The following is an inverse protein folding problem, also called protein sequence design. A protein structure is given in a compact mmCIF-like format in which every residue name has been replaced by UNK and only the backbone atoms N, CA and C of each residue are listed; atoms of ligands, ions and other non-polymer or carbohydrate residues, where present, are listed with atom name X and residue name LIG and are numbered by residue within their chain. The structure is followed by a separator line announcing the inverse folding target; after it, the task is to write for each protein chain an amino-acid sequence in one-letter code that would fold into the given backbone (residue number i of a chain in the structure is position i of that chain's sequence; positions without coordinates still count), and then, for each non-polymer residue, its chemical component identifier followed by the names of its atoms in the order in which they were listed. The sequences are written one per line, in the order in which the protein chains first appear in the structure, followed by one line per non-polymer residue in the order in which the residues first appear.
data_IF_230140157017
#
_entry.id   IF_230140157017
#
_cell.length_a   1.000
_cell.length_b   1.000
_cell.length_c   1.000
_cell.angle_alpha   90.00
_cell.angle_beta   90.00
_cell.angle_gamma   90.00
#
_symmetry.space_group_name_H-M   'P 1'
#
loop_
_entity.id
_entity.type
_entity.pdbx_description
1 polymer ?
#
# COMPACT_ATOMS: atom_id res chain seq x y z
N UNK A 1 -22.51 -20.26 6.69
CA UNK A 1 -21.41 -19.37 6.55
C UNK A 1 -20.84 -20.78 4.68
N UNK A 2 -21.22 -19.56 3.37
CA UNK A 2 -21.12 -20.14 2.32
C UNK A 2 -19.28 -20.73 2.44
N UNK A 3 -19.12 -21.92 1.80
CA UNK A 3 -17.42 -22.47 1.45
C UNK A 3 -17.44 -21.91 0.46
N UNK A 4 -15.90 -21.34 0.84
CA UNK A 4 -14.73 -20.48 -0.28
C UNK A 4 -14.25 -20.93 -0.78
N UNK A 5 -14.64 -22.00 -1.61
CA UNK A 5 -13.49 -22.94 -2.40
C UNK A 5 -13.00 -22.35 -3.50
N UNK A 6 -12.47 -20.45 -3.52
CA UNK A 6 -11.25 -19.93 -4.78
C UNK A 6 -10.62 -19.26 -3.70
N UNK A 7 -11.08 -19.30 -2.69
CA UNK A 7 -10.49 -18.10 -1.59
C UNK A 7 -9.00 -18.62 -1.38
N UNK A 8 -7.90 -17.92 -1.08
CA UNK A 8 -6.86 -18.47 -0.60
C UNK A 8 -6.43 -17.86 0.89
N UNK A 9 -5.65 -17.98 1.93
CA UNK A 9 -5.26 -17.81 3.29
C UNK A 9 -3.92 -16.72 2.93
N UNK A 10 -4.48 -14.97 2.68
CA UNK A 10 -3.18 -14.22 2.80
C UNK A 10 -2.53 -14.17 3.70
N UNK A 11 -1.26 -14.21 4.34
CA UNK A 11 -0.22 -14.51 4.91
C UNK A 11 0.91 -13.55 4.25
N UNK A 12 0.68 -12.76 5.27
CA UNK A 12 2.10 -11.21 5.16
C UNK A 12 2.23 -10.54 6.49
N UNK A 13 3.26 -10.04 6.73
CA UNK A 13 3.49 -8.86 7.51
C UNK A 13 4.15 -7.58 7.08
N UNK A 14 3.72 -6.90 7.88
CA UNK A 14 3.55 -5.32 6.83
C UNK A 14 5.31 -4.37 7.97
N UNK A 15 5.98 -3.82 6.94
CA UNK A 15 6.98 -3.06 8.15
C UNK A 15 6.73 -1.90 7.50
N UNK A 16 7.03 -0.71 8.18
CA UNK A 16 7.55 0.76 7.99
C UNK A 16 9.20 0.68 7.53
N UNK A 17 9.35 1.47 6.56
CA UNK A 17 10.76 1.80 5.93
C UNK A 17 10.92 3.42 6.72
N UNK A 18 11.85 3.82 6.88
CA UNK A 18 12.48 5.33 6.69
C UNK A 18 12.29 6.08 5.50
N UNK A 19 12.53 4.67 4.12
CA UNK A 19 13.14 5.57 2.57
C UNK A 19 12.79 4.42 1.80
N UNK A 20 12.53 5.14 0.69
CA UNK A 20 12.88 3.76 -0.49
C UNK A 20 13.95 3.21 -0.64
N UNK A 21 14.18 2.23 -1.02
CA UNK A 21 14.84 0.83 -1.12
C UNK A 21 16.02 1.25 -2.41
N UNK A 22 17.57 0.92 -2.20
CA UNK A 22 17.95 2.15 -3.13
C UNK A 22 18.34 0.59 -3.97
N UNK A 23 18.48 1.63 -5.56
CA UNK A 23 18.30 1.38 -6.75
C UNK A 23 18.74 -0.05 -7.47
N UNK A 24 20.15 -0.64 -6.69
CA UNK A 24 20.91 -1.62 -6.46
C UNK A 24 20.28 -2.72 -6.00
N UNK A 25 19.44 -2.73 -5.31
CA UNK A 25 18.82 -4.05 -4.53
C UNK A 25 17.26 -3.44 -5.68
N UNK A 26 17.00 -3.40 -6.13
CA UNK A 26 15.67 -3.61 -6.70
C UNK A 26 15.77 -4.59 -7.81
N UNK A 27 15.28 -5.75 -7.99
CA UNK A 27 14.53 -7.03 -8.91
C UNK A 27 13.67 -6.40 -10.41
N UNK A 28 13.12 -6.11 -9.82
CA UNK A 28 11.79 -5.55 -10.44
C UNK A 28 10.67 -3.72 -9.79
N UNK A 29 10.31 -3.67 -11.10
CA UNK A 29 9.55 -2.15 -10.51
C UNK A 29 8.37 -2.26 -11.47
N UNK A 30 7.34 -2.19 -10.78
CA UNK A 30 5.68 -2.21 -10.98
C UNK A 30 5.18 -0.69 -10.38
N UNK A 31 4.53 -0.30 -11.41
CA UNK A 31 3.75 0.98 -11.39
C UNK A 31 1.88 0.55 -10.55
N UNK A 32 1.43 0.72 -10.12
CA UNK A 32 0.36 -0.26 -9.36
C UNK A 32 -0.48 1.18 -9.10
N UNK A 33 -2.06 1.10 -9.61
CA UNK A 33 -3.02 1.82 -9.26
C UNK A 33 -4.10 0.94 -9.06
N UNK A 34 -4.66 1.29 -7.76
CA UNK A 34 -5.97 0.46 -7.09
C UNK A 34 -6.88 1.16 -6.58
N UNK A 35 -7.84 0.37 -7.41
CA UNK A 35 -9.96 1.10 -6.50
C UNK A 35 -10.48 0.42 -6.06
N UNK A 36 -10.67 0.80 -4.77
CA UNK A 36 -11.34 0.41 -3.49
C UNK A 36 -12.78 0.64 -4.32
N UNK A 37 -13.46 -0.44 -4.84
CA UNK A 37 -14.76 0.38 -4.86
C UNK A 37 -15.98 0.16 -3.40
N UNK A 38 -16.50 1.42 -3.71
CA UNK A 38 -17.52 2.01 -2.45
C UNK A 38 -18.27 0.75 -1.79
N UNK A 39 -18.08 0.82 -0.67
CA UNK A 39 -19.12 0.48 0.11
C UNK A 39 -19.17 -1.57 -0.13
N UNK A 40 -18.16 -2.05 -0.46
CA UNK A 40 -17.55 -3.28 -0.95
C UNK A 40 -16.23 -4.16 -0.20
N UNK A 41 -15.75 -4.99 -0.17
CA UNK A 41 -14.35 -5.29 0.28
C UNK A 41 -13.83 -6.12 -1.09
N UNK A 42 -14.11 -5.17 -2.07
CA UNK A 42 -13.35 -5.45 -3.71
C UNK A 42 -12.41 -4.47 -4.61
N UNK A 43 -11.53 -4.61 -4.82
CA UNK A 43 -10.63 -3.66 -5.07
C UNK A 43 -10.44 -3.95 -6.78
N UNK A 44 -10.52 -3.29 -7.39
CA UNK A 44 -10.01 -2.94 -9.06
C UNK A 44 -8.46 -2.73 -8.89
N UNK A 45 -7.82 -3.54 -9.24
CA UNK A 45 -5.96 -3.20 -9.62
C UNK A 45 -5.32 -3.31 -10.72
N UNK A 46 -4.76 -1.88 -11.56
CA UNK A 46 -3.97 -2.05 -12.76
C UNK A 46 -2.66 -2.44 -11.78
N UNK A 47 -1.93 -2.98 -12.60
CA UNK A 47 -0.44 -2.81 -12.48
C UNK A 47 0.62 -2.74 -14.04
N UNK A 48 1.55 -2.30 -14.06
CA UNK A 48 2.50 -2.26 -15.49
C UNK A 48 3.94 -1.94 -14.97
N UNK A 49 4.67 -3.50 -15.26
CA UNK A 49 6.01 -3.48 -15.42
C UNK A 49 6.96 -2.28 -16.55
N UNK A 50 7.15 -0.99 -16.11
CA UNK A 50 7.64 -0.53 -17.17
C UNK A 50 8.50 -0.59 -17.53
N UNK A 51 9.31 -1.63 -17.13
CA UNK A 51 10.75 -2.08 -18.07
C UNK A 51 10.14 -3.40 -18.97
N UNK A 52 9.25 -4.02 -18.71
CA UNK A 52 8.75 -4.61 -19.71
C UNK A 52 7.30 -4.47 -21.07
N UNK A 53 7.08 -3.34 -20.10
CA UNK A 53 5.65 -2.54 -20.72
C UNK A 53 4.71 -3.73 -20.35
N UNK A 54 4.83 -5.03 -19.63
CA UNK A 54 3.34 -6.42 -19.30
C UNK A 54 2.92 -5.18 -18.80
N UNK A 55 1.58 -5.64 -18.04
CA UNK A 55 0.11 -5.14 -17.84
C UNK A 55 -0.65 -6.03 -17.05
N UNK A 56 -1.09 -5.97 -15.81
CA UNK A 56 -1.83 -7.10 -15.15
C UNK A 56 -2.87 -6.49 -14.82
N UNK A 57 -4.42 -6.64 -14.99
CA UNK A 57 -5.41 -6.50 -14.39
C UNK A 57 -6.22 -7.00 -13.42
N UNK A 58 -7.05 -6.83 -12.49
CA UNK A 58 -7.43 -7.91 -12.03
C UNK A 58 -8.53 -7.18 -10.51
N UNK A 59 -9.62 -7.97 -10.54
CA UNK A 59 -10.31 -7.78 -9.49
C UNK A 59 -9.84 -9.03 -8.48
N UNK A 60 -10.06 -7.82 -6.87
CA UNK A 60 -9.56 -8.93 -5.64
C UNK A 60 -10.70 -8.84 -4.64
N UNK A 61 -11.19 -9.60 -3.66
CA UNK A 61 -12.21 -9.53 -2.85
C UNK A 61 -11.08 -9.92 -1.83
N UNK A 62 -11.12 -9.04 -0.63
CA UNK A 62 -10.41 -9.17 0.65
C UNK A 62 -11.23 -9.59 1.62
N UNK A 63 -11.33 -10.75 2.38
CA UNK A 63 -11.78 -10.95 4.03
C UNK A 63 -11.22 -11.13 4.75
N UNK A 64 -10.96 -9.48 5.87
CA UNK A 64 -9.78 -9.53 6.71
C UNK A 64 -10.21 -10.64 7.83
N UNK A 65 -9.26 -11.01 8.72
CA UNK A 65 -9.42 -12.23 9.57
C UNK A 65 -9.37 -11.28 10.89
N UNK A 66 -10.56 -12.38 11.85
CA UNK A 66 -11.02 -11.36 13.42
C UNK A 66 -9.91 -11.73 14.09
N UNK A 67 -8.15 -12.24 13.68
CA UNK A 67 -7.39 -11.84 14.51
C UNK A 67 -5.75 -11.47 14.18
N UNK A 68 -5.28 -10.67 15.65
CA UNK A 68 -4.28 -10.29 14.75
C UNK A 68 -3.10 -11.26 14.21
N UNK A 69 -2.20 -11.29 13.73
CA UNK A 69 -0.65 -11.80 13.30
C UNK A 69 -0.93 -11.71 11.96
N UNK A 70 0.77 -12.70 11.29
CA UNK A 70 0.42 -12.72 9.81
C UNK A 70 -0.54 -13.18 8.81
N UNK A 71 -1.82 -13.93 9.93
CA UNK A 71 -2.28 -14.41 8.71
C UNK A 71 -3.60 -13.36 8.82
N UNK A 72 -3.50 -12.05 7.34
CA UNK A 72 -4.67 -11.00 7.54
C UNK A 72 -5.57 -11.21 6.92
N UNK A 73 -6.06 -12.76 6.72
CA UNK A 73 -7.50 -13.25 6.12
C UNK A 73 -7.62 -14.25 4.91
N UNK A 74 -9.21 -13.73 4.35
CA UNK A 74 -9.18 -14.31 2.76
C UNK A 74 -9.16 -13.59 1.74
N UNK A 75 -8.06 -14.02 0.53
CA UNK A 75 -7.89 -13.40 -0.72
C UNK A 75 -8.52 -14.06 -1.94
N UNK A 76 -9.22 -13.52 -2.84
CA UNK A 76 -9.71 -13.71 -3.90
C UNK A 76 -8.89 -13.42 -5.28
N UNK A 77 -8.88 -13.47 -6.18
CA UNK A 77 -8.24 -12.89 -7.15
C UNK A 77 -8.82 -13.80 -8.34
N UNK A 78 -9.26 -12.05 -9.65
CA UNK A 78 -9.90 -12.79 -11.20
C UNK A 78 -8.95 -11.79 -11.15
N UNK A 79 -8.09 -12.70 -12.75
CA UNK A 79 -7.80 -11.82 -13.78
C UNK A 79 -8.36 -11.58 -14.91
N UNK A 80 -8.27 -10.22 -15.17
CA UNK A 80 -9.56 -9.72 -16.62
C UNK A 80 -8.82 -9.25 -17.54
N UNK A 81 -9.28 -9.29 -18.51
CA UNK A 81 -9.61 -8.71 -19.90
C UNK A 81 -9.54 -7.09 -19.92
N UNK A 82 -9.05 -6.61 -20.68
CA UNK A 82 -9.31 -4.78 -20.81
C UNK A 82 -10.98 -4.61 -20.71
N UNK A 83 -11.61 -4.98 -21.04
CA UNK A 83 -13.19 -4.69 -21.32
C UNK A 83 -13.46 -5.35 -20.00
N UNK A 84 -13.21 -6.15 -19.29
CA UNK A 84 -14.10 -6.26 -18.29
C UNK A 84 -13.41 -5.49 -17.18
N UNK A 85 -12.27 -4.79 -17.16
CA UNK A 85 -11.48 -3.80 -16.11
C UNK A 85 -12.37 -2.65 -17.03
N UNK A 86 -12.74 -2.31 -18.09
CA UNK A 86 -13.07 -1.04 -17.89
C UNK A 86 -14.70 -0.59 -17.58
N UNK A 87 -15.10 -1.68 -17.61
CA UNK A 87 -16.81 -2.00 -17.41
C UNK A 87 -16.69 -1.97 -15.71
N UNK A 88 -15.88 -2.73 -14.90
CA UNK A 88 -15.92 -2.17 -13.73
C UNK A 88 -14.88 -1.34 -12.93
N UNK A 89 -14.23 -0.72 -13.90
CA UNK A 89 -13.60 0.93 -13.75
C UNK A 89 -14.55 1.92 -13.56
N UNK A 90 -15.81 1.95 -14.24
CA UNK A 90 -16.99 2.73 -13.92
C UNK A 90 -17.79 2.78 -12.88
N UNK A 91 -17.50 1.74 -11.85
CA UNK A 91 -18.17 2.18 -10.49
C UNK A 91 -17.55 2.72 -9.31
N UNK A 92 -18.34 3.66 -8.37
CA UNK A 92 -17.49 4.60 -7.89
C UNK A 92 -16.46 3.98 -6.90
N UNK A 93 -14.83 4.65 -6.92
CA UNK A 93 -14.28 4.20 -6.56
C UNK A 93 -13.08 5.09 -5.51
N UNK A 94 -12.53 4.96 -4.65
CA UNK A 94 -11.06 5.65 -3.82
C UNK A 94 -10.17 5.10 -4.29
N UNK A 95 -8.88 5.72 -4.88
CA UNK A 95 -7.84 5.60 -5.81
C UNK A 95 -6.69 5.48 -4.83
N UNK A 96 -5.86 4.78 -4.73
CA UNK A 96 -4.56 4.47 -4.63
C UNK A 96 -3.15 4.26 -5.37
N UNK A 97 -2.60 4.96 -5.31
CA UNK A 97 -1.24 4.79 -6.38
C UNK A 97 0.28 4.75 -5.28
N UNK A 98 0.66 3.72 -5.93
CA UNK A 98 2.02 3.78 -5.38
C UNK A 98 3.12 3.16 -6.30
N UNK A 99 4.00 2.92 -6.50
CA UNK A 99 5.08 1.99 -7.35
C UNK A 99 6.21 1.03 -6.19
N UNK A 100 5.57 -0.58 -6.44
CA UNK A 100 5.66 -1.44 -5.93
C UNK A 100 7.25 -2.22 -6.26
N UNK A 101 8.38 -2.01 -5.75
CA UNK A 101 9.97 -2.80 -5.85
C UNK A 101 10.03 -3.89 -5.05
N UNK A 102 10.14 -5.07 -6.30
CA UNK A 102 10.45 -6.02 -6.04
C UNK A 102 12.10 -6.18 -5.00
N UNK A 103 12.63 -6.32 -3.59
CA UNK A 103 13.36 -6.17 -3.02
C UNK A 103 13.57 -7.66 -2.50
N UNK A 104 13.67 -8.65 -2.63
CA UNK A 104 13.67 -9.89 -2.35
C UNK A 104 14.15 -10.12 -0.82
N UNK A 105 13.92 -10.63 0.25
CA UNK A 105 12.14 -11.30 0.26
C UNK A 105 11.27 -10.22 0.12
N UNK A 106 11.07 -8.77 0.12
CA UNK A 106 10.55 -7.39 0.47
C UNK A 106 9.65 -7.47 -0.85
N UNK A 107 8.59 -7.43 -1.04
CA UNK A 107 7.79 -6.29 -1.95
C UNK A 107 7.91 -4.54 -0.76
N UNK A 108 8.76 -3.85 -1.27
CA UNK A 108 8.81 -1.95 -0.81
C UNK A 108 7.33 -1.44 -2.18
N UNK A 109 6.63 -0.73 -1.22
CA UNK A 109 5.63 0.10 -1.55
C UNK A 109 6.23 1.66 -1.04
N UNK A 110 6.37 2.73 -2.29
CA UNK A 110 6.33 3.80 -2.18
C UNK A 110 5.63 4.67 -2.77
N UNK A 111 4.17 5.16 -1.99
CA UNK A 111 3.22 5.95 -1.95
C UNK A 111 3.41 7.47 -2.67
N UNK A 112 1.86 7.24 -3.69
CA UNK A 112 1.98 8.72 -4.30
C UNK A 112 0.87 9.78 -3.36
N UNK A 113 1.01 10.75 -4.14
CA UNK A 113 -0.07 11.56 -3.87
C UNK A 113 -0.44 12.07 -2.43
N UNK A 114 -1.26 12.12 -1.52
CA UNK A 114 -1.99 12.33 -0.45
C UNK A 114 -0.69 11.30 0.65
N UNK A 115 -0.39 10.77 0.16
CA UNK A 115 0.40 9.36 1.02
C UNK A 115 2.12 9.70 0.57
N UNK A 116 2.19 10.22 -0.09
CA UNK A 116 3.90 10.78 -0.32
C UNK A 116 4.57 10.66 0.81
N UNK A 117 5.89 10.13 0.62
CA UNK A 117 6.48 9.89 2.23
C UNK A 117 6.12 8.44 3.02
N UNK A 118 4.90 7.49 2.63
CA UNK A 118 5.12 6.81 3.38
C UNK A 118 5.81 5.34 2.46
N UNK A 119 6.37 4.66 2.90
CA UNK A 119 7.28 3.93 2.49
C UNK A 119 6.76 2.33 3.39
N UNK A 120 6.14 1.35 2.49
CA UNK A 120 5.84 0.00 3.48
C UNK A 120 6.38 -1.08 3.24
N UNK A 121 6.93 -2.04 3.71
CA UNK A 121 7.59 -3.32 3.06
C UNK A 121 6.45 -4.65 3.44
N UNK A 122 6.34 -5.15 2.31
CA UNK A 122 5.58 -6.15 2.81
C UNK A 122 6.58 -7.78 2.65
N UNK A 123 6.27 -8.77 3.39
CA UNK A 123 6.79 -10.25 3.30
C UNK A 123 5.72 -11.13 3.44
N UNK A 124 5.24 -11.76 2.06
CA UNK A 124 4.17 -12.65 1.50
C UNK A 124 4.68 -14.21 2.42
N UNK A 125 3.61 -14.68 2.77
CA UNK A 125 4.70 -16.72 3.05
C UNK A 125 3.43 -17.65 2.57
N UNK A 126 3.87 -18.48 2.60
CA UNK A 126 3.13 -19.76 2.39
C UNK A 126 2.63 -20.06 2.93
N UNK A 127 3.49 -20.71 4.52
CA UNK A 127 2.89 -20.91 5.68
C UNK A 127 3.56 -20.11 7.08
N UNK A 128 2.10 -20.46 8.19
CA UNK A 128 2.76 -19.92 9.07
C UNK A 128 3.82 -19.78 9.77
N UNK A 129 4.36 -21.24 9.73
CA UNK A 129 6.15 -21.46 10.25
C UNK A 129 6.96 -20.47 9.57
N UNK A 130 6.96 -20.04 8.31
CA UNK A 130 7.87 -19.46 7.69
C UNK A 130 7.78 -17.70 7.91
N UNK A 131 6.07 -17.52 8.68
CA UNK A 131 6.09 -15.70 9.07
C UNK A 131 6.38 -15.95 10.30
N UNK A 132 6.23 -16.89 11.02
CA UNK A 132 7.10 -17.17 12.71
C UNK A 132 8.75 -16.78 12.52
N UNK A 133 9.59 -17.02 11.76
CA UNK A 133 10.81 -17.52 11.52
C UNK A 133 11.34 -16.34 10.64
N UNK A 134 10.21 -16.01 10.27
CA UNK A 134 10.70 -14.43 9.05
C UNK A 134 11.96 -13.02 10.35
N UNK A 135 13.22 -13.20 10.04
CA UNK A 135 13.52 -12.10 10.72
C UNK A 135 13.17 -10.37 9.66
N UNK A 136 13.08 -9.08 10.18
CA UNK A 136 13.12 -8.23 9.18
C UNK A 136 14.13 -8.02 9.09
N UNK A 137 15.01 -7.46 7.89
CA UNK A 137 15.67 -6.63 7.54
C UNK A 137 16.27 -5.58 8.38
N UNK A 138 17.38 -5.29 9.24
CA UNK A 138 17.45 -4.05 9.86
C UNK A 138 16.85 -2.42 9.68
N UNK A 139 16.72 -2.16 8.19
CA UNK A 139 16.67 -1.15 7.41
C UNK A 139 14.68 -1.17 7.84
N UNK A 140 13.69 -2.25 8.25
CA UNK A 140 12.83 -1.84 9.16
C UNK A 140 12.77 -1.71 10.30
N UNK A 141 11.95 0.36 10.12
CA UNK A 141 11.93 0.86 11.40
C UNK A 141 10.87 0.04 12.46
N UNK A 142 9.46 -0.37 11.75
CA UNK A 142 8.22 -0.86 12.92
C UNK A 142 7.93 -1.72 11.97
N UNK A 143 7.52 -3.26 12.95
CA UNK A 143 6.47 -3.96 12.25
C UNK A 143 4.76 -3.58 12.48
N UNK A 144 4.31 -3.29 11.44
CA UNK A 144 2.80 -2.60 11.42
C UNK A 144 1.70 -3.78 10.88
N UNK A 145 1.92 -4.55 11.03
CA UNK A 145 0.80 -6.16 10.74
C UNK A 145 -0.25 -5.99 11.44
N UNK A 146 -0.62 -5.44 12.23
CA UNK A 146 -1.63 -5.54 13.62
C UNK A 146 -2.05 -4.32 13.06
N UNK A 147 -1.51 -3.18 12.34
CA UNK A 147 -2.15 -1.55 12.58
C UNK A 147 -3.25 -1.62 11.40
N UNK A 148 -4.06 -1.70 11.87
CA UNK A 148 -5.22 -0.80 10.39
C UNK A 148 -5.10 0.32 9.77
N UNK A 149 -4.72 0.94 10.52
CA UNK A 149 -4.05 2.26 9.72
C UNK A 149 -3.12 2.17 8.60
N UNK A 150 -2.47 1.25 8.46
CA UNK A 150 -1.19 1.00 7.51
C UNK A 150 -1.97 -0.17 6.34
N UNK A 151 -3.01 -0.79 6.68
CA UNK A 151 -3.92 -1.18 5.80
C UNK A 151 -4.30 -0.64 4.30
N UNK A 152 -4.38 -1.20 3.26
CA UNK A 152 -4.50 -0.42 1.97
C UNK A 152 -6.09 0.22 2.01
N UNK A 153 -7.03 -0.73 2.73
CA UNK A 153 -8.03 -0.17 3.07
C UNK A 153 -8.88 1.42 3.70
N UNK A 154 -7.80 1.10 4.54
CA UNK A 154 -7.85 3.04 5.31
C UNK A 154 -6.41 3.87 4.63
N UNK A 155 -5.82 3.61 3.80
CA UNK A 155 -5.10 4.25 3.72
C UNK A 155 -5.39 5.04 2.62
N UNK A 156 -6.15 4.42 1.32
CA UNK A 156 -7.27 4.98 0.63
C UNK A 156 -7.83 6.13 0.34
N UNK A 157 -8.11 6.18 2.00
CA UNK A 157 -8.99 7.88 2.41
C UNK A 157 -8.01 8.73 3.53
N UNK A 158 -6.84 8.01 3.32
CA UNK A 158 -6.07 8.91 4.51
C UNK A 158 -5.60 10.00 4.22
N UNK A 159 -6.01 11.38 4.64
CA UNK A 159 -5.59 12.39 4.71
C UNK A 159 -3.87 12.54 4.79
N UNK A 160 -3.48 14.03 4.29
CA UNK A 160 -1.80 13.75 4.51
C UNK A 160 -1.69 14.01 5.96
N UNK A 161 -2.45 14.63 6.84
CA UNK A 161 -2.40 15.29 8.21
C UNK A 161 -2.31 13.97 8.89
N UNK A 162 -3.43 12.95 8.79
CA UNK A 162 -3.65 11.55 9.40
C UNK A 162 -2.13 10.71 9.28
N UNK A 163 -1.70 10.98 8.05
CA UNK A 163 -0.54 10.07 7.52
C UNK A 163 0.60 10.59 8.94
N UNK A 164 0.65 11.82 8.53
CA UNK A 164 1.71 12.13 9.55
C UNK A 164 1.81 12.16 11.06
N UNK A 165 0.49 12.25 11.23
CA UNK A 165 0.66 11.73 12.91
C UNK A 165 0.68 10.44 12.95
N UNK A 166 0.08 9.60 12.30
CA UNK A 166 0.23 8.28 12.13
C UNK A 166 2.03 7.52 12.38
N UNK A 167 2.51 8.48 11.37
CA UNK A 167 3.96 8.10 10.83
C UNK A 167 4.96 8.56 11.97
N UNK A 168 4.57 9.55 13.01
CA UNK A 168 5.36 10.46 13.97
C UNK A 168 4.93 9.47 15.56
N UNK A 169 3.76 8.06 15.86
CA UNK A 169 3.95 7.63 16.81
C UNK A 169 4.93 6.62 16.08
N UNK A 170 5.44 6.06 15.16
CA UNK A 170 6.87 5.42 15.02
C UNK A 170 7.94 6.35 14.68
N UNK A 171 8.03 7.68 15.44
CA UNK A 171 9.48 8.32 14.93
C UNK A 171 10.08 8.46 13.49
N UNK A 172 8.82 8.37 13.13
CA UNK A 172 9.15 8.78 11.24
C UNK A 172 8.63 10.86 11.23
N UNK A 173 9.66 11.37 10.92
CA UNK A 173 9.14 12.71 10.45
C UNK A 173 8.38 12.94 8.61
N UNK A 174 7.86 13.32 8.45
CA UNK A 174 7.35 13.47 6.90
C UNK A 174 7.98 14.65 6.67
N UNK A 175 8.76 15.19 6.02
CA UNK A 175 8.78 16.49 5.39
C UNK A 175 7.88 17.22 4.86
N UNK A 176 7.51 18.72 5.12
CA UNK A 176 6.38 19.36 4.65
C UNK A 176 6.81 19.54 3.04
N UNK A 177 5.73 19.58 2.31
CA UNK A 177 5.66 19.93 0.66
C UNK A 177 6.96 21.01 0.31
N UNK A 178 7.37 20.51 -0.34
CA UNK A 178 8.02 22.19 -1.35
C UNK A 178 7.01 22.90 -1.40
N UNK A 179 6.71 23.68 -1.54
CA UNK A 179 5.55 24.87 -1.93
C UNK A 179 4.89 25.41 -1.15
N UNK A 180 4.89 25.24 0.37
CA UNK A 180 4.25 26.08 1.41
C UNK A 180 5.43 27.47 1.57
N UNK A 181 5.23 28.25 1.16
CA UNK A 181 6.30 29.47 1.68
C UNK A 181 5.41 30.11 2.73
N UNK A 182 5.70 30.46 4.19
CA UNK A 182 5.26 31.38 5.11
C UNK A 182 4.94 32.37 4.62
N UNK A 183 3.58 32.93 4.57
CA UNK A 183 2.88 34.05 3.82
C UNK A 183 3.89 35.17 4.53
N UNK A 184 4.39 35.73 3.37
CA UNK A 184 5.05 37.20 3.86
C UNK A 184 3.60 38.10 3.93
N UNK A 185 3.35 38.27 5.39
CA UNK A 185 2.49 39.51 5.88
C UNK A 185 3.34 40.83 5.87
N UNK A 186 2.95 41.37 4.26
CA UNK A 186 3.19 42.77 3.92
C UNK A 186 2.30 43.43 4.70
N UNK A 187 2.25 43.85 5.87
CA UNK A 187 1.70 45.00 6.89
C UNK A 187 3.08 45.87 7.16
N UNK A 188 3.51 47.03 6.17
CA UNK A 188 3.78 48.16 6.71
C UNK A 188 3.47 49.59 5.81
N UNK A 189 3.17 49.98 7.17
CA UNK A 189 2.60 51.33 6.52
C UNK A 189 3.58 51.88 5.65
N UNK A 190 3.19 52.98 4.58
CA UNK A 190 4.01 53.91 3.88
C UNK A 190 4.30 55.22 4.97
N UNK A 191 5.01 55.67 4.99
CA UNK A 191 5.81 56.88 5.39
C UNK A 191 6.18 57.76 3.81
#
# INVERSE_FOLDING_TARGET
MRERKYARIERERRFLLAGPPAPSSVTVTRLIRDRYLEGTRLRLRWSECPDTGSRELKLTQKVPANRPGAVQGLITNTYLSRAEYDLLASLPAAVLSKTRFSVPPLGVDVFDGPLRGLVLAEAEFSGDEEALAFVPPARCVAEVTDDVRFTGGILVSASRRELSAWLADYGIGLSPRPGSEPGHDHSAPMY
#
